data_IF_244976683956
#
_entry.id   IF_244976683956
#
_cell.length_a   1.000
_cell.length_b   1.000
_cell.length_c   1.000
_cell.angle_alpha   90.00
_cell.angle_beta   90.00
_cell.angle_gamma   90.00
#
_symmetry.space_group_name_H-M   'P 1'
#
loop_
_entity.id
_entity.type
_entity.pdbx_description
1 polymer ?
#
# COMPACT_ATOMS: atom_id res chain seq x y z
N UNK A 1 27.42 15.80 -7.90
CA UNK A 1 25.92 16.19 -8.49
C UNK A 1 24.90 15.21 -7.57
N UNK A 2 23.78 15.97 -7.12
CA UNK A 2 22.61 15.07 -6.20
C UNK A 2 22.01 14.53 -7.18
N UNK A 3 21.59 12.96 -7.10
CA UNK A 3 21.15 12.33 -7.54
C UNK A 3 19.95 12.25 -6.94
N UNK A 4 18.60 11.69 -7.96
CA UNK A 4 17.06 11.10 -6.87
C UNK A 4 17.71 9.91 -6.15
N UNK A 5 18.64 8.50 -6.77
CA UNK A 5 18.86 8.17 -6.19
C UNK A 5 19.58 7.81 -4.34
N UNK A 6 19.64 9.05 -4.33
CA UNK A 6 20.92 9.58 -3.06
C UNK A 6 20.03 10.25 -2.18
N UNK A 7 18.40 10.76 -2.64
CA UNK A 7 17.36 11.61 -2.22
C UNK A 7 17.19 10.77 -0.38
N UNK A 8 17.64 11.29 0.56
CA UNK A 8 17.45 11.08 1.59
C UNK A 8 15.86 11.09 2.31
N UNK A 9 15.28 9.83 3.03
CA UNK A 9 13.84 9.43 3.15
C UNK A 9 14.30 9.63 5.11
N UNK A 10 14.00 11.03 5.44
CA UNK A 10 13.90 11.24 6.55
C UNK A 10 13.69 10.08 8.05
N UNK A 11 14.47 9.70 8.38
CA UNK A 11 14.59 8.26 9.46
C UNK A 11 14.50 6.95 8.89
N UNK A 12 15.03 7.05 7.79
CA UNK A 12 14.29 5.47 7.16
C UNK A 12 15.69 5.23 6.08
N UNK A 13 16.21 6.12 5.74
CA UNK A 13 17.48 6.05 5.03
C UNK A 13 17.68 6.74 3.12
N UNK A 14 18.46 5.71 2.53
CA UNK A 14 18.35 6.47 0.70
C UNK A 14 16.85 6.04 0.19
N UNK A 15 16.32 6.54 -0.47
CA UNK A 15 15.17 6.56 -1.08
C UNK A 15 14.99 4.97 -1.78
N UNK A 16 16.20 4.61 -2.83
CA UNK A 16 16.23 3.15 -3.75
C UNK A 16 15.90 2.28 -2.19
N UNK A 17 16.62 2.23 -1.00
CA UNK A 17 16.39 1.16 -0.09
C UNK A 17 15.18 1.26 0.43
N UNK A 18 14.75 2.31 0.61
CA UNK A 18 13.73 2.66 1.07
C UNK A 18 12.62 2.14 0.21
N UNK A 19 12.47 2.64 -1.16
CA UNK A 19 11.67 1.84 -2.15
C UNK A 19 11.57 0.28 -1.88
N UNK A 20 12.78 -0.44 -2.11
CA UNK A 20 12.78 -1.80 -1.79
C UNK A 20 12.20 -2.48 -0.38
N UNK A 21 12.05 -1.57 0.29
CA UNK A 21 11.55 -1.98 1.71
C UNK A 21 10.20 -2.00 1.79
N UNK A 22 9.82 -0.72 0.99
CA UNK A 22 7.54 -0.35 0.62
C UNK A 22 7.09 -1.78 -0.38
N UNK A 23 8.43 -2.89 -1.15
CA UNK A 23 7.83 -3.21 -2.29
C UNK A 23 8.02 -4.48 -1.08
N UNK A 24 8.99 -4.69 -0.02
CA UNK A 24 8.89 -6.29 0.63
C UNK A 24 7.49 -6.30 1.32
N UNK A 25 7.25 -5.02 2.02
CA UNK A 25 6.42 -4.92 3.06
C UNK A 25 4.87 -4.84 2.06
N UNK A 26 4.75 -4.09 0.77
CA UNK A 26 3.24 -4.61 0.00
C UNK A 26 2.75 -5.59 -0.15
N UNK A 27 4.54 -6.35 -0.16
CA UNK A 27 4.30 -7.99 -0.78
C UNK A 27 4.02 -8.49 0.26
N UNK A 28 4.15 -8.63 1.54
CA UNK A 28 3.70 -8.73 2.78
C UNK A 28 2.13 -8.69 3.48
N UNK A 29 1.51 -8.01 3.10
CA UNK A 29 0.06 -7.61 3.73
C UNK A 29 -0.79 -8.73 3.07
N UNK A 30 -1.43 -9.09 4.01
CA UNK A 30 -2.64 -9.85 3.31
C UNK A 30 -3.75 -9.25 2.75
N UNK A 31 -4.28 -7.81 3.14
CA UNK A 31 -4.93 -7.17 2.73
C UNK A 31 -4.38 -5.81 2.14
N UNK A 32 -4.61 -5.87 1.21
CA UNK A 32 -4.46 -4.10 0.16
C UNK A 32 -3.09 -4.53 -0.49
N UNK A 33 -2.16 -5.81 -0.88
CA UNK A 33 -1.56 -6.49 -1.26
C UNK A 33 -1.40 -5.73 -2.58
N UNK A 34 -2.57 -6.23 -3.55
CA UNK A 34 -2.25 -5.47 -4.88
C UNK A 34 -2.44 -3.72 -4.99
N UNK A 35 -3.45 -3.03 -3.91
CA UNK A 35 -3.26 -1.71 -3.92
C UNK A 35 -2.26 -0.65 -3.23
N UNK A 36 -1.50 -1.44 -2.34
CA UNK A 36 -0.24 -1.43 -1.95
C UNK A 36 1.15 -1.17 -2.88
N UNK A 37 1.16 -2.72 -3.37
CA UNK A 37 1.89 -2.84 -5.18
C UNK A 37 1.49 -1.79 -5.97
N UNK A 38 0.45 -1.52 -6.35
CA UNK A 38 0.22 -0.34 -7.61
C UNK A 38 0.68 0.76 -6.57
N UNK A 39 0.79 0.94 -5.32
CA UNK A 39 1.10 2.75 -5.11
C UNK A 39 2.62 2.52 -5.39
N UNK A 40 3.24 1.57 -5.04
CA UNK A 40 4.43 1.33 -4.95
C UNK A 40 5.44 1.22 -6.34
N UNK A 41 4.35 0.67 -7.47
CA UNK A 41 5.26 0.59 -8.83
C UNK A 41 4.93 2.42 -9.30
N UNK A 42 3.93 3.39 -8.91
CA UNK A 42 3.79 4.64 -8.96
C UNK A 42 5.30 5.55 -8.80
N UNK A 43 5.56 4.84 -7.37
CA UNK A 43 6.34 5.69 -6.86
C UNK A 43 8.04 5.18 -7.53
N UNK A 44 7.72 4.26 -7.96
CA UNK A 44 9.34 3.86 -8.99
C UNK A 44 9.16 4.64 -10.59
N UNK A 45 7.91 4.93 -10.74
CA UNK A 45 7.75 5.22 -12.36
C UNK A 45 8.17 7.01 -11.98
N UNK A 46 8.06 7.45 -11.00
CA UNK A 46 8.24 8.79 -10.05
C UNK A 46 9.66 9.29 -10.27
N UNK A 47 10.43 7.97 -9.68
CA UNK A 47 11.79 7.97 -8.98
C UNK A 47 12.45 7.81 -10.77
N UNK A 48 12.00 6.68 -11.49
CA UNK A 48 12.43 6.50 -13.21
C UNK A 48 12.66 7.73 -14.18
N UNK A 49 10.81 8.41 -14.10
CA UNK A 49 11.23 9.39 -14.41
C UNK A 49 11.74 10.66 -14.09
N UNK A 50 12.55 10.93 -13.07
CA UNK A 50 13.20 12.14 -12.09
C UNK A 50 14.31 11.62 -12.25
N UNK A 51 14.85 10.77 -12.55
CA UNK A 51 16.17 9.85 -12.95
C UNK A 51 16.77 10.54 -14.67
N UNK A 52 15.09 9.75 -15.55
CA UNK A 52 15.52 10.03 -16.98
C UNK A 52 15.56 11.76 -17.00
N UNK A 53 15.37 12.16 -16.11
CA UNK A 53 15.42 14.07 -16.65
C UNK A 53 16.60 14.70 -15.44
N UNK A 54 17.56 13.87 -15.18
CA UNK A 54 18.71 14.56 -13.89
C UNK A 54 19.47 15.58 -15.03
N UNK A 55 19.72 14.97 -16.54
CA UNK A 55 20.70 15.99 -16.99
C UNK A 55 19.88 17.29 -17.30
N UNK A 56 18.69 17.13 -17.40
CA UNK A 56 17.80 18.54 -17.78
C UNK A 56 17.43 19.44 -16.58
N UNK A 57 18.09 19.47 -15.33
CA UNK A 57 18.28 19.82 -14.15
C UNK A 57 17.42 19.35 -13.24
N UNK A 58 17.75 19.36 -11.82
CA UNK A 58 17.12 18.86 -10.34
C UNK A 58 15.89 19.76 -10.35
N UNK A 59 14.76 18.71 -10.30
CA UNK A 59 13.45 19.40 -9.55
C UNK A 59 13.71 20.21 -8.64
N UNK A 60 13.22 21.39 -8.50
CA UNK A 60 12.97 22.51 -7.30
C UNK A 60 12.94 21.55 -5.94
N UNK A 61 13.61 21.72 -5.04
CA UNK A 61 13.66 20.94 -3.85
C UNK A 61 12.18 21.24 -2.88
N UNK A 62 11.50 21.76 -3.07
CA UNK A 62 10.07 21.82 -2.86
C UNK A 62 9.14 20.76 -3.33
N UNK A 63 9.50 20.20 -5.07
CA UNK A 63 8.75 19.51 -5.05
C UNK A 63 9.42 18.35 -4.94
N UNK A 64 10.96 18.41 -4.66
CA UNK A 64 11.06 16.85 -4.10
C UNK A 64 10.89 16.81 -2.48
N UNK A 65 10.82 17.52 -1.83
CA UNK A 65 9.99 17.59 -0.37
C UNK A 65 8.53 16.94 -0.29
N UNK A 66 7.87 17.50 -1.54
CA UNK A 66 6.33 16.78 -1.42
C UNK A 66 6.55 15.09 -1.87
N UNK A 67 7.51 14.82 -2.78
CA UNK A 67 7.74 13.54 -3.17
C UNK A 67 8.04 12.69 -1.82
N UNK A 68 9.04 13.49 -1.21
CA UNK A 68 9.68 12.40 0.26
C UNK A 68 8.58 12.71 0.52
N UNK A 69 7.38 13.21 1.53
CA UNK A 69 6.42 13.04 2.00
C UNK A 69 5.44 12.41 2.07
N UNK A 70 4.99 11.78 0.28
CA UNK A 70 4.65 10.90 -0.14
C UNK A 70 5.23 9.70 0.50
N UNK A 71 6.42 9.53 -0.14
CA UNK A 71 7.25 8.25 0.41
C UNK A 71 6.96 7.90 1.87
N UNK A 72 7.33 8.47 2.51
CA UNK A 72 7.16 9.04 3.69
C UNK A 72 6.27 8.10 4.84
N UNK A 73 5.06 8.71 3.84
CA UNK A 73 3.32 8.77 4.50
C UNK A 73 2.96 7.27 4.14
N UNK A 74 3.42 6.63 3.21
CA UNK A 74 3.21 5.82 2.73
C UNK A 74 4.31 4.60 3.26
N UNK A 75 5.21 4.66 3.89
CA UNK A 75 5.86 4.03 4.23
C UNK A 75 5.64 3.69 5.79
N UNK A 76 5.35 4.53 6.86
CA UNK A 76 3.93 4.93 7.83
C UNK A 76 2.80 4.26 7.67
N UNK A 77 1.94 4.25 6.72
CA UNK A 77 1.42 3.27 6.71
C UNK A 77 1.23 1.53 6.96
N UNK A 78 2.31 1.64 5.42
CA UNK A 78 3.03 -0.20 5.53
C UNK A 78 3.27 -0.76 7.30
N UNK A 79 4.48 0.20 7.75
CA UNK A 79 4.85 -0.15 8.85
C UNK A 79 3.55 0.08 10.27
N UNK A 80 2.65 0.30 10.12
CA UNK A 80 1.51 0.27 10.88
C UNK A 80 0.25 -0.93 11.10
N UNK A 81 0.52 -1.48 9.38
CA UNK A 81 -0.53 -2.48 8.87
C UNK A 81 0.11 -3.49 8.73
N UNK A 82 1.39 -3.82 8.63
CA UNK A 82 2.46 -4.76 8.64
C UNK A 82 2.03 -5.57 9.41
N UNK A 83 1.91 -7.14 9.41
CA UNK A 83 1.82 -8.57 10.18
C UNK A 83 0.66 -8.53 11.36
N UNK A 84 -1.00 -7.48 10.70
CA UNK A 84 -1.66 -7.47 11.72
C UNK A 84 -2.70 -8.67 10.89
N UNK A 85 -3.02 -9.41 11.16
CA UNK A 85 -4.55 -10.47 10.80
C UNK A 85 -5.24 -10.28 10.90
N UNK A 86 -6.34 -10.54 10.08
CA UNK A 86 -7.44 -10.48 9.29
C UNK A 86 -8.64 -9.71 10.20
N UNK A 87 -8.63 -9.29 11.20
CA UNK A 87 -9.33 -9.71 12.08
C UNK A 87 -10.13 -7.62 12.75
N UNK A 88 -9.05 -6.97 12.20
CA UNK A 88 -9.63 -5.43 12.02
C UNK A 88 -10.80 -5.53 11.24
N UNK A 89 -12.26 -5.83 12.13
CA UNK A 89 -13.37 -6.02 10.78
C UNK A 89 -13.50 -4.67 10.22
N UNK A 90 -14.20 -5.17 9.20
CA UNK A 90 -15.02 -4.06 8.07
C UNK A 90 -15.01 -2.43 8.73
N UNK A 91 -15.21 -2.75 10.03
CA UNK A 91 -15.19 -0.66 10.63
C UNK A 91 -14.16 0.13 9.93
N UNK A 92 -12.82 -0.62 10.37
CA UNK A 92 -11.71 -0.16 9.90
C UNK A 92 -10.76 -0.39 8.55
N UNK A 93 -11.82 -0.90 7.37
CA UNK A 93 -11.57 -0.97 6.15
C UNK A 93 -11.21 0.17 5.43
N UNK A 94 -12.73 0.97 5.91
CA UNK A 94 -12.92 2.38 5.32
C UNK A 94 -11.50 3.17 5.85
N UNK A 95 -11.29 3.48 7.06
CA UNK A 95 -10.14 3.95 6.97
C UNK A 95 -8.99 3.66 6.61
N UNK A 96 -8.76 2.50 6.50
CA UNK A 96 -7.44 1.82 5.70
C UNK A 96 -7.41 2.24 4.28
N UNK A 97 -8.64 2.01 3.61
CA UNK A 97 -8.56 2.36 1.99
C UNK A 97 -8.80 3.78 1.78
N UNK A 98 -9.61 4.74 3.00
CA UNK A 98 -9.22 6.52 2.71
C UNK A 98 -7.84 6.46 3.58
N UNK A 99 -6.72 6.21 3.54
CA UNK A 99 -5.36 6.43 3.67
C UNK A 99 -4.48 6.14 2.80
N UNK A 100 -4.94 4.72 2.34
CA UNK A 100 -4.36 4.62 0.80
C UNK A 100 -5.09 5.23 -0.30
N UNK A 101 -6.37 5.83 -0.08
CA UNK A 101 -7.07 6.55 -1.50
C UNK A 101 -6.21 8.04 -1.36
N UNK A 102 -5.49 8.82 -0.56
CA UNK A 102 -5.15 9.85 0.23
C UNK A 102 -3.38 9.93 -0.73
N UNK A 103 -3.00 8.49 -0.60
CA UNK A 103 -1.34 8.19 -1.15
C UNK A 103 -1.54 8.52 -2.29
N UNK A 104 -2.62 7.75 -3.47
CA UNK A 104 -3.18 7.85 -4.46
C UNK A 104 -3.27 9.14 -4.87
N UNK A 105 -4.29 9.73 -4.42
CA UNK A 105 -3.87 11.37 -5.47
C UNK A 105 -3.15 11.91 -4.90
N UNK A 106 -2.44 11.69 -3.62
CA UNK A 106 -0.95 12.55 -4.07
C UNK A 106 0.56 12.13 -4.88
N UNK A 107 0.03 10.57 -4.91
CA UNK A 107 0.80 10.12 -6.31
C UNK A 107 0.66 10.69 -7.63
N UNK A 108 -0.67 10.77 -8.09
CA UNK A 108 -1.45 11.41 -9.04
C UNK A 108 -0.76 12.69 -9.34
N UNK A 109 -0.78 13.77 -8.41
CA UNK A 109 -0.53 14.95 -8.09
C UNK A 109 1.14 15.12 -8.40
N UNK A 110 1.88 13.54 -8.02
CA UNK A 110 3.32 13.92 -8.64
C UNK A 110 3.84 13.34 -9.73
N UNK A 111 2.61 12.68 -10.54
CA UNK A 111 2.60 12.40 -11.91
C UNK A 111 3.01 13.54 -12.87
N UNK A 112 2.10 14.84 -12.43
CA UNK A 112 1.58 15.75 -12.82
C UNK A 112 2.61 16.94 -12.81
N UNK A 113 3.03 16.97 -11.75
CA UNK A 113 4.06 18.03 -11.10
C UNK A 113 5.43 17.48 -11.70
N UNK A 114 5.78 16.18 -12.01
CA UNK A 114 7.32 15.64 -12.64
C UNK A 114 6.99 14.98 -14.27
N UNK A 115 5.80 15.26 -14.88
CA UNK A 115 5.57 15.09 -16.22
C UNK A 115 5.83 13.84 -16.71
N UNK A 116 5.19 12.53 -15.65
CA UNK A 116 5.30 11.34 -15.40
C UNK A 116 4.29 10.72 -16.40
N UNK A 117 4.43 10.28 -17.72
CA UNK A 117 3.23 9.48 -18.60
C UNK A 117 3.01 8.64 -17.37
N UNK A 118 1.40 8.29 -17.21
CA UNK A 118 0.84 7.22 -16.82
C UNK A 118 -0.31 6.53 -17.57
N UNK A 119 0.01 5.10 -18.03
CA UNK A 119 -1.26 4.60 -18.83
C UNK A 119 -2.15 3.33 -17.76
N UNK A 120 -3.43 3.73 -17.80
CA UNK A 120 -4.53 3.11 -17.62
C UNK A 120 -4.33 2.83 -15.99
N UNK A 121 -3.53 4.36 -15.00
CA UNK A 121 -3.60 4.30 -13.74
C UNK A 121 -5.04 4.32 -13.04
N UNK A 122 -5.80 4.89 -13.58
CA UNK A 122 -6.64 5.35 -12.77
C UNK A 122 -7.66 4.12 -12.71
N UNK A 123 -7.68 2.73 -13.92
CA UNK A 123 -8.19 2.13 -14.47
C UNK A 123 -8.06 0.76 -13.72
N UNK A 124 -6.45 0.44 -13.23
CA UNK A 124 -5.99 -0.30 -12.52
C UNK A 124 -5.82 -0.03 -10.74
N UNK A 125 -6.28 1.24 -10.97
CA UNK A 125 -6.59 1.58 -8.77
C UNK A 125 -8.14 0.79 -8.65
N UNK A 126 -8.72 1.38 -9.39
CA UNK A 126 -10.44 1.02 -9.46
C UNK A 126 -10.32 -0.23 -9.65
N UNK A 127 -9.30 -1.01 -10.60
CA UNK A 127 -9.86 -2.92 -10.34
C UNK A 127 -9.12 -3.19 -9.33
N UNK A 128 -7.60 -2.91 -8.43
CA UNK A 128 -7.24 -2.98 -7.42
C UNK A 128 -7.98 -2.69 -6.22
N UNK A 129 -8.77 -2.07 -5.73
CA UNK A 129 -9.79 -1.36 -5.16
C UNK A 129 -10.55 -2.48 -4.89
N UNK A 130 -11.43 -2.91 -6.21
CA UNK A 130 -12.87 -3.87 -6.32
C UNK A 130 -11.60 -5.57 -5.63
N UNK A 131 -10.71 -5.82 -6.22
CA UNK A 131 -10.10 -7.15 -5.71
C UNK A 131 -9.84 -6.91 -4.48
N UNK A 132 -9.35 -5.75 -3.71
CA UNK A 132 -9.26 -5.92 -2.41
C UNK A 132 -10.07 -6.23 -1.09
N UNK A 133 -11.76 -5.64 -1.53
CA UNK A 133 -12.61 -5.73 -1.17
C UNK A 133 -13.25 -7.20 -1.29
N UNK A 134 -13.20 -8.03 -2.86
CA UNK A 134 -13.44 -9.10 -2.50
C UNK A 134 -12.90 -10.02 -1.89
N UNK A 135 -11.37 -9.98 -1.71
CA UNK A 135 -11.05 -10.50 -0.74
C UNK A 135 -10.92 -10.44 1.09
N UNK A 136 -11.51 -9.29 1.29
CA UNK A 136 -11.87 -8.73 2.63
C UNK A 136 -13.32 -9.61 2.89
N UNK A 137 -14.58 -10.05 1.63
CA UNK A 137 -15.54 -10.38 1.16
C UNK A 137 -15.39 -12.04 1.75
N UNK A 138 -14.41 -11.93 1.02
CA UNK A 138 -13.98 -13.65 1.29
C UNK A 138 -13.84 -14.40 2.91
N UNK A 139 -12.21 -13.48 2.78
CA UNK A 139 -12.10 -13.57 4.22
C UNK A 139 -12.78 -13.39 5.37
N UNK A 140 -13.48 -12.76 5.42
CA UNK A 140 -14.81 -12.69 6.20
C UNK A 140 -16.09 -13.64 6.81
N UNK A 141 -16.15 -14.75 5.36
CA UNK A 141 -16.77 -15.10 5.54
C UNK A 141 -15.98 -16.75 5.74
N UNK A 142 -14.98 -17.33 5.44
CA UNK A 142 -14.15 -17.85 6.00
C UNK A 142 -14.27 -18.26 7.15
N UNK A 143 -13.94 -16.66 7.99
CA UNK A 143 -13.93 -16.60 9.28
C UNK A 143 -14.90 -17.00 10.45
N UNK A 144 -16.53 -16.50 9.67
CA UNK A 144 -17.73 -17.32 10.08
C UNK A 144 -18.06 -18.74 10.06
N UNK A 145 -18.00 -19.39 8.54
CA UNK A 145 -18.06 -20.71 8.96
C UNK A 145 -16.88 -21.75 9.81
N UNK A 146 -15.74 -21.14 9.79
CA UNK A 146 -14.56 -21.65 10.83
C UNK A 146 -15.28 -21.95 12.22
N UNK A 147 -15.92 -20.56 12.63
CA UNK A 147 -16.77 -20.40 13.54
C UNK A 147 -17.96 -21.11 14.45
N UNK A 148 -18.47 -21.51 13.15
CA UNK A 148 -19.73 -22.37 13.47
C UNK A 148 -19.74 -23.84 13.87
N UNK A 149 -18.67 -24.00 12.69
CA UNK A 149 -17.87 -25.68 12.72
C UNK A 149 -17.42 -25.78 13.96
N UNK A 150 -16.62 -24.87 14.94
CA UNK A 150 -15.96 -25.21 16.10
C UNK A 150 -17.38 -25.18 17.18
N UNK A 151 -18.54 -24.28 16.66
CA UNK A 151 -19.36 -24.23 17.79
C UNK A 151 -20.14 -25.35 17.34
N UNK A 152 -20.27 -26.20 16.41
CA UNK A 152 -21.14 -27.37 16.64
C UNK A 152 -20.03 -28.82 17.27
N UNK A 153 -18.97 -29.25 17.03
CA UNK A 153 -18.05 -29.48 17.35
C UNK A 153 -17.88 -30.14 18.96
N UNK A 154 -17.87 -28.35 19.25
CA UNK A 154 -18.02 -28.25 21.09
C UNK A 154 -19.46 -28.93 21.50
N UNK A 155 -20.21 -28.66 20.84
CA UNK A 155 -22.32 -29.06 21.35
C UNK A 155 -21.78 -30.73 21.19
N UNK A 156 -21.40 -31.29 19.87
CA UNK A 156 -20.80 -32.98 19.94
C UNK A 156 -20.57 -33.78 20.83
N UNK A 157 -19.41 -32.90 21.34
CA UNK A 157 -18.47 -33.41 22.47
C UNK A 157 -19.20 -33.52 24.30
N UNK A 158 -20.15 -32.77 24.32
CA UNK A 158 -21.15 -32.03 25.13
C UNK A 158 -22.10 -33.41 25.64
N UNK A 159 -22.58 -33.89 24.22
CA UNK A 159 -23.99 -34.19 24.12
C UNK A 159 -23.31 -36.26 24.32
N UNK A 160 -22.12 -36.18 24.29
CA UNK A 160 -22.02 -37.56 24.36
C UNK A 160 -20.80 -38.17 25.63
N UNK A 161 -21.19 -37.35 26.60
CA UNK A 161 -20.68 -37.27 28.03
C UNK A 161 -21.63 -37.70 29.19
N UNK A 162 -22.85 -38.44 29.07
CA UNK A 162 -24.20 -38.14 29.65
C UNK A 162 -24.41 -39.98 29.55
#
# INVERSE_FOLDING_TARGET
MASVVHLAIPGAGPLVEVLSTISQLSGAMEEGKYVCGHLHSGLVCIMDGLQAKEDDGFPPKESLDRFVTVVVKFLRYLNRHQGKEMVYRVVEYGNMMNELRQVNEAIVELFELFDVVMVNWKEQWEHNVRVNRDVLIASAKDNGENSEQRSMKGRFYSAASR
#
